data_IF_094987190233
#
_entry.id   IF_094987190233
#
_cell.length_a   1.000
_cell.length_b   1.000
_cell.length_c   1.000
_cell.angle_alpha   90.00
_cell.angle_beta   90.00
_cell.angle_gamma   90.00
#
_symmetry.space_group_name_H-M   'P 1'
#
loop_
_entity.id
_entity.type
_entity.pdbx_description
1 polymer ?
#
# COMPACT_ATOMS: atom_id res chain seq x y z
N UNK A 1 -2.28 1.31 -28.38
CA UNK A 1 -2.35 2.10 -27.18
C UNK A 1 -3.51 2.79 -26.44
N UNK A 2 -4.62 2.50 -27.19
CA UNK A 2 -6.22 2.54 -26.47
C UNK A 2 -6.32 2.06 -24.95
N UNK A 3 -6.28 0.84 -25.66
CA UNK A 3 -6.66 -0.20 -23.94
C UNK A 3 -5.75 0.43 -22.85
N UNK A 4 -4.40 0.72 -22.35
CA UNK A 4 -3.77 1.24 -21.55
C UNK A 4 -4.46 2.49 -20.94
N UNK A 5 -4.42 3.41 -21.55
CA UNK A 5 -5.46 4.48 -21.46
C UNK A 5 -6.47 4.50 -20.81
N UNK A 6 -7.60 3.41 -21.17
CA UNK A 6 -8.64 2.95 -20.99
C UNK A 6 -8.51 2.23 -20.05
N UNK A 7 -7.52 1.62 -19.27
CA UNK A 7 -7.21 0.74 -17.68
C UNK A 7 -7.07 2.13 -16.99
N UNK A 8 -6.15 2.98 -17.22
CA UNK A 8 -5.29 3.85 -16.21
C UNK A 8 -6.62 5.01 -15.95
N UNK A 9 -7.68 5.31 -16.90
CA UNK A 9 -8.63 6.57 -16.38
C UNK A 9 -9.85 5.47 -15.41
N UNK A 10 -9.62 4.27 -16.05
CA UNK A 10 -10.55 3.27 -15.17
C UNK A 10 -10.23 3.37 -13.52
N UNK A 11 -8.54 3.51 -13.02
CA UNK A 11 -8.31 3.70 -11.80
C UNK A 11 -8.15 4.65 -11.39
N UNK A 12 -8.01 6.12 -12.33
CA UNK A 12 -8.14 7.23 -12.07
C UNK A 12 -9.39 8.16 -11.61
N UNK A 13 -10.73 7.73 -11.80
CA UNK A 13 -12.04 8.44 -11.75
C UNK A 13 -12.72 7.36 -10.77
N UNK A 14 -12.19 5.94 -10.73
CA UNK A 14 -13.14 5.39 -9.72
C UNK A 14 -12.89 6.03 -8.16
N UNK A 15 -13.90 6.61 -7.81
CA UNK A 15 -13.39 7.20 -6.51
C UNK A 15 -13.29 6.23 -5.06
N UNK A 16 -13.38 4.91 -5.32
CA UNK A 16 -12.99 4.07 -4.52
C UNK A 16 -11.57 3.24 -3.73
N UNK A 17 -11.06 3.78 -5.19
CA UNK A 17 -9.65 3.78 -5.03
C UNK A 17 -9.17 4.52 -4.52
N UNK A 18 -8.81 5.75 -4.40
CA UNK A 18 -9.15 6.93 -3.37
C UNK A 18 -8.94 6.65 -2.38
N UNK A 19 -10.23 5.69 -1.76
CA UNK A 19 -10.43 5.89 -0.56
C UNK A 19 -9.63 4.15 0.46
N UNK A 20 -9.28 3.72 -0.72
CA UNK A 20 -8.09 2.71 -0.44
C UNK A 20 -6.86 3.00 -0.32
N UNK A 21 -6.72 3.80 -1.31
CA UNK A 21 -5.46 4.54 -0.71
C UNK A 21 -5.20 5.16 0.53
N UNK A 22 -5.75 5.85 1.26
CA UNK A 22 -6.22 6.96 2.57
C UNK A 22 -5.98 6.09 3.75
N UNK A 23 -6.68 4.34 3.42
CA UNK A 23 -7.14 3.25 4.19
C UNK A 23 -5.59 2.63 4.23
N UNK A 24 -5.25 2.73 3.44
CA UNK A 24 -3.00 2.10 3.35
C UNK A 24 -2.51 2.92 4.28
N UNK A 25 -2.68 4.16 3.89
CA UNK A 25 -1.61 5.56 4.37
C UNK A 25 -1.74 5.78 5.72
N UNK A 26 -2.96 4.89 6.27
CA UNK A 26 -3.68 5.86 7.93
C UNK A 26 -3.31 4.75 8.60
N UNK A 27 -3.86 3.29 7.90
CA UNK A 27 -3.29 1.97 8.55
C UNK A 27 -1.45 1.65 8.70
N UNK A 28 -0.67 2.17 7.86
CA UNK A 28 0.67 2.19 7.71
C UNK A 28 1.07 3.00 8.57
N UNK A 29 0.27 4.50 8.68
CA UNK A 29 1.25 5.27 9.29
C UNK A 29 0.80 4.85 11.00
N UNK A 30 -0.32 4.41 11.66
CA UNK A 30 -0.83 4.26 12.64
C UNK A 30 0.30 3.17 13.20
N UNK A 31 0.64 2.10 12.32
CA UNK A 31 1.51 0.51 12.59
C UNK A 31 2.89 1.53 13.25
N UNK A 32 3.39 2.51 12.38
CA UNK A 32 4.46 2.69 12.42
C UNK A 32 4.23 3.56 13.36
N UNK A 33 3.76 4.40 14.36
CA UNK A 33 3.67 5.49 15.01
C UNK A 33 3.37 4.58 16.42
N UNK A 34 2.35 3.35 16.36
CA UNK A 34 2.22 2.98 17.76
C UNK A 34 3.40 2.09 18.23
N UNK A 35 4.44 1.58 17.20
CA UNK A 35 5.21 0.63 17.29
C UNK A 35 6.57 0.84 18.38
N UNK A 36 6.96 2.07 18.21
CA UNK A 36 7.86 2.58 19.51
C UNK A 36 7.51 2.77 20.60
N UNK A 37 6.06 3.09 21.06
CA UNK A 37 5.36 3.15 22.38
C UNK A 37 4.81 1.82 22.77
N UNK A 38 5.34 0.83 21.80
CA UNK A 38 5.20 -0.81 22.48
C UNK A 38 6.34 -1.13 22.89
N UNK A 39 7.37 -0.80 22.06
CA UNK A 39 8.84 -1.31 22.48
C UNK A 39 9.13 -0.65 24.15
N UNK A 40 8.53 0.61 24.30
CA UNK A 40 8.87 1.31 25.11
C UNK A 40 8.52 1.02 26.51
N UNK A 41 6.99 0.41 26.39
CA UNK A 41 6.61 -0.03 27.40
C UNK A 41 6.79 -1.37 27.89
N UNK A 42 7.88 -2.28 27.46
CA UNK A 42 8.59 -3.43 27.51
C UNK A 42 7.30 -4.46 27.39
N UNK A 43 6.27 -4.13 26.59
CA UNK A 43 5.24 -5.45 26.56
C UNK A 43 5.44 -6.08 25.05
N UNK A 44 6.33 -6.37 24.12
CA UNK A 44 7.00 -7.25 23.68
C UNK A 44 7.77 -7.89 24.51
N UNK A 45 8.09 -9.51 24.51
CA UNK A 45 8.49 -10.53 24.63
C UNK A 45 9.19 -11.10 24.53
N UNK A 46 10.22 -9.85 23.73
CA UNK A 46 11.73 -10.09 22.70
C UNK A 46 12.77 -8.87 23.60
N UNK A 47 12.26 -8.28 24.25
CA UNK A 47 13.17 -7.28 25.42
C UNK A 47 13.70 -6.33 24.32
N UNK A 48 13.38 -5.57 22.83
CA UNK A 48 13.88 -4.65 22.38
C UNK A 48 13.56 -3.82 22.76
N UNK A 49 14.58 -2.99 23.27
CA UNK A 49 14.72 -1.50 23.50
C UNK A 49 14.68 -0.75 22.53
N UNK A 50 14.28 0.86 22.51
CA UNK A 50 14.69 1.54 20.96
C UNK A 50 15.75 2.04 21.73
N UNK A 51 16.42 1.46 22.26
CA UNK A 51 18.21 1.54 21.84
C UNK A 51 18.98 0.77 21.32
N UNK A 52 18.36 -0.20 20.86
CA UNK A 52 18.56 -1.27 19.85
C UNK A 52 18.44 -0.96 18.31
N UNK A 53 18.81 -0.80 17.32
CA UNK A 53 19.48 -0.68 15.99
C UNK A 53 17.67 -1.71 15.50
N UNK A 54 17.59 -2.77 15.83
CA UNK A 54 16.89 -3.84 16.04
C UNK A 54 15.28 -3.36 15.46
N UNK A 55 15.43 -2.83 16.55
CA UNK A 55 13.81 -2.37 17.45
C UNK A 55 13.63 -1.21 16.33
N UNK A 56 14.59 -0.07 15.77
CA UNK A 56 14.28 0.96 14.73
C UNK A 56 13.84 0.35 13.69
N UNK A 57 14.43 -0.55 13.00
CA UNK A 57 14.29 -1.57 11.86
C UNK A 57 13.26 -2.24 11.59
N UNK A 58 12.80 -2.44 13.07
CA UNK A 58 11.22 -3.05 13.33
C UNK A 58 9.79 -2.21 13.08
N UNK A 59 10.40 -0.62 13.70
CA UNK A 59 9.15 0.33 13.55
C UNK A 59 9.36 0.64 11.87
N UNK A 60 10.49 0.84 10.97
CA UNK A 60 10.44 0.38 9.92
C UNK A 60 9.89 -0.55 8.71
N UNK A 61 10.44 -1.76 9.35
CA UNK A 61 9.59 -2.57 8.90
C UNK A 61 7.72 -2.75 8.96
N UNK A 62 7.55 -2.17 10.08
CA UNK A 62 5.83 -1.77 10.03
C UNK A 62 5.23 -0.87 9.31
N UNK A 63 5.85 -0.15 8.38
CA UNK A 63 5.44 0.66 7.21
C UNK A 63 4.66 0.24 6.32
N UNK A 64 5.18 -1.39 6.15
CA UNK A 64 4.20 -2.47 5.22
C UNK A 64 2.97 -2.68 5.37
N UNK A 65 2.50 -2.39 6.37
CA UNK A 65 1.32 -3.00 6.72
C UNK A 65 -0.27 -2.41 6.49
N UNK A 66 0.07 -1.89 5.67
CA UNK A 66 -1.02 -1.30 4.76
C UNK A 66 -1.26 -2.38 3.53
N UNK A 67 -0.11 -3.12 3.33
CA UNK A 67 -0.51 -4.01 1.96
C UNK A 67 -1.89 -4.82 2.02
N UNK A 68 -2.72 -5.00 2.82
CA UNK A 68 -4.02 -5.63 2.76
C UNK A 68 -4.85 -4.84 1.39
N UNK A 69 -4.80 -3.54 1.73
CA UNK A 69 -5.47 -2.61 0.96
C UNK A 69 -5.14 -2.50 -0.29
N UNK A 70 -3.63 -2.59 -0.72
CA UNK A 70 -2.99 -2.75 -2.06
C UNK A 70 -3.35 -4.27 -2.87
N UNK A 71 -3.79 -5.35 -1.84
CA UNK A 71 -4.23 -6.71 -2.40
C UNK A 71 -5.78 -6.25 -3.00
N UNK A 72 -6.21 -5.42 -2.33
CA UNK A 72 -8.19 -4.93 -2.56
C UNK A 72 -8.13 -4.46 -3.92
N UNK A 73 -7.32 -3.42 -3.65
CA UNK A 73 -7.45 -2.81 -4.90
C UNK A 73 -6.69 -3.76 -6.25
N UNK A 74 -5.76 -4.42 -5.99
CA UNK A 74 -5.54 -5.36 -7.35
C UNK A 74 -6.99 -6.11 -7.85
N UNK A 75 -7.43 -6.88 -6.28
CA UNK A 75 -8.68 -7.34 -6.83
C UNK A 75 -9.53 -6.78 -7.47
N UNK A 76 -10.36 -5.40 -7.09
CA UNK A 76 -11.21 -4.48 -7.49
C UNK A 76 -11.11 -3.93 -8.88
N UNK A 77 -9.32 -4.15 -9.25
CA UNK A 77 -9.22 -3.73 -10.84
C UNK A 77 -9.54 -4.89 -11.76
N UNK A 78 -9.24 -5.92 -10.88
CA UNK A 78 -9.42 -7.33 -11.82
C UNK A 78 -10.94 -7.58 -12.27
N UNK A 79 -11.67 -7.56 -10.65
CA UNK A 79 -13.28 -7.73 -11.01
C UNK A 79 -13.79 -6.77 -11.47
N UNK A 80 -13.70 -5.22 -11.84
CA UNK A 80 -14.30 -4.48 -11.28
C UNK A 80 -15.38 -4.32 -12.85
N UNK A 81 -14.56 -4.86 -14.01
CA UNK A 81 -15.54 -4.94 -15.11
C UNK A 81 -16.65 -5.72 -15.29
N UNK A 82 -16.58 -7.01 -14.37
CA UNK A 82 -17.78 -8.17 -13.97
C UNK A 82 -18.78 -7.55 -13.05
N UNK A 83 -18.47 -6.80 -12.25
CA UNK A 83 -19.77 -5.67 -11.56
C UNK A 83 -20.14 -4.93 -11.98
N UNK A 84 -19.48 -4.22 -13.08
CA UNK A 84 -20.41 -3.20 -13.62
C UNK A 84 -20.90 -3.42 -15.23
N UNK A 85 -20.69 -5.41 -15.40
CA UNK A 85 -21.53 -5.29 -16.72
C UNK A 85 -20.64 -4.95 -17.68
N UNK A 86 -19.53 -4.49 -18.17
CA UNK A 86 -17.98 -3.92 -19.13
C UNK A 86 -17.54 -4.82 -19.45
N UNK A 87 -17.26 -6.08 -19.03
CA UNK A 87 -16.62 -7.14 -19.57
C UNK A 87 -16.94 -7.35 -21.02
N UNK A 88 -18.12 -7.80 -21.34
CA UNK A 88 -18.23 -8.02 -22.32
C UNK A 88 -18.49 -6.64 -23.55
N UNK A 89 -18.46 -5.45 -23.37
CA UNK A 89 -17.97 -4.34 -23.75
C UNK A 89 -16.72 -4.16 -24.72
N UNK A 90 -15.59 -4.84 -23.56
CA UNK A 90 -14.11 -4.56 -23.68
C UNK A 90 -14.05 -5.87 -24.58
N UNK A 91 -14.21 -7.48 -24.00
CA UNK A 91 -13.99 -8.35 -25.45
C UNK A 91 -15.18 -8.27 -26.76
N UNK A 92 -16.03 -7.18 -26.96
CA UNK A 92 -16.19 -7.13 -28.44
C UNK A 92 -15.22 -5.97 -29.33
N UNK A 93 -14.81 -5.31 -28.26
CA UNK A 93 -14.24 -4.33 -28.60
C UNK A 93 -12.64 -4.77 -29.35
N UNK A 94 -12.22 -5.75 -28.39
CA UNK A 94 -10.89 -6.53 -28.74
C UNK A 94 -10.68 -8.05 -28.13
N UNK A 95 -11.15 -9.08 -29.36
CA UNK A 95 -11.23 -9.95 -29.21
C UNK A 95 -10.39 -11.31 -28.60
N UNK A 96 -9.11 -10.97 -28.53
CA UNK A 96 -8.21 -11.70 -27.87
C UNK A 96 -8.09 -11.31 -26.24
N UNK A 97 -8.35 -12.49 -25.57
CA UNK A 97 -8.51 -12.11 -24.27
C UNK A 97 -7.10 -11.75 -23.52
N UNK A 98 -6.18 -12.62 -24.03
CA UNK A 98 -4.86 -12.86 -23.26
C UNK A 98 -4.48 -11.38 -23.39
N UNK A 99 -4.37 -10.22 -24.28
CA UNK A 99 -3.59 -9.35 -24.34
C UNK A 99 -4.34 -7.93 -23.41
N UNK A 100 -6.20 -8.64 -22.98
CA UNK A 100 -6.67 -8.03 -22.18
C UNK A 100 -6.59 -7.80 -20.66
N UNK A 101 -6.00 -9.27 -20.51
CA UNK A 101 -5.83 -9.19 -19.28
C UNK A 101 -4.21 -9.45 -19.22
N UNK A 102 -3.26 -9.00 -19.94
CA UNK A 102 -2.08 -9.08 -19.54
C UNK A 102 -1.50 -7.14 -19.14
N UNK A 103 -2.91 -6.36 -20.22
CA UNK A 103 -2.70 -5.49 -19.68
C UNK A 103 -3.40 -4.33 -18.66
N UNK A 104 -4.61 -5.59 -17.90
CA UNK A 104 -4.75 -5.57 -16.64
C UNK A 104 -3.98 -5.95 -15.37
N UNK A 105 -3.22 -6.79 -16.05
CA UNK A 105 -1.92 -7.06 -14.85
C UNK A 105 -0.70 -6.09 -14.65
N UNK A 106 -0.23 -5.74 -15.81
CA UNK A 106 0.54 -5.08 -15.77
C UNK A 106 0.03 -3.30 -15.59
N UNK A 107 -1.39 -3.11 -15.39
CA UNK A 107 -1.98 -1.61 -14.75
C UNK A 107 -2.03 -2.07 -13.82
N UNK A 108 -2.80 -3.04 -12.77
CA UNK A 108 -2.56 -3.38 -11.65
C UNK A 108 -1.18 -3.49 -10.87
N UNK A 109 -0.25 -4.22 -11.60
CA UNK A 109 1.10 -3.98 -10.64
C UNK A 109 1.83 -2.49 -10.71
N UNK A 110 1.24 -1.46 -11.37
CA UNK A 110 2.14 -0.82 -11.73
C UNK A 110 1.39 0.26 -10.93
N UNK A 111 0.06 0.17 -10.58
CA UNK A 111 -0.75 1.04 -9.57
C UNK A 111 -0.92 0.25 -8.28
N UNK A 112 -0.48 -0.95 -8.15
CA UNK A 112 -0.17 -1.29 -6.83
C UNK A 112 1.12 -0.73 -6.14
N UNK A 113 1.82 -0.97 -6.36
CA UNK A 113 3.73 -0.65 -6.53
C UNK A 113 3.70 0.93 -6.01
N UNK A 114 2.82 1.96 -6.96
CA UNK A 114 2.88 3.29 -6.86
C UNK A 114 2.28 3.75 -5.60
N UNK A 115 0.97 3.28 -5.51
CA UNK A 115 0.26 2.94 -4.16
C UNK A 115 0.82 2.92 -2.80
N UNK A 116 1.39 1.63 -3.06
CA UNK A 116 2.42 0.93 -1.55
C UNK A 116 3.85 2.03 -1.46
N UNK A 117 4.22 2.65 -2.38
CA UNK A 117 5.05 3.34 -2.28
C UNK A 117 4.83 4.80 -1.25
N UNK A 118 3.63 5.45 -2.13
CA UNK A 118 2.94 6.42 -1.32
C UNK A 118 3.01 6.09 0.04
N UNK A 119 2.32 5.15 0.26
CA UNK A 119 1.51 4.57 1.93
C UNK A 119 3.08 4.16 2.74
N UNK A 120 4.37 3.74 1.99
CA UNK A 120 5.52 3.22 2.87
C UNK A 120 6.14 4.92 2.77
N UNK A 121 6.17 5.98 2.32
CA UNK A 121 6.83 6.73 2.36
C UNK A 121 6.53 7.58 3.35
N UNK A 122 4.60 7.82 3.40
CA UNK A 122 3.86 8.68 3.95
C UNK A 122 4.15 8.00 5.63
N UNK A 123 4.47 6.70 5.89
CA UNK A 123 4.37 6.02 6.77
C UNK A 123 6.38 5.85 7.25
N UNK A 124 6.85 5.99 6.71
CA UNK A 124 8.42 6.44 6.95
C UNK A 124 8.86 8.18 7.49
N UNK A 125 7.96 9.12 7.00
CA UNK A 125 8.20 10.10 7.44
C UNK A 125 7.68 10.39 8.79
N UNK A 126 6.11 9.90 8.71
CA UNK A 126 5.60 9.63 10.06
C UNK A 126 6.47 9.21 11.24
N UNK A 127 6.99 8.10 10.90
CA UNK A 127 8.13 7.40 11.88
C UNK A 127 9.46 7.81 12.22
N UNK A 128 9.75 8.74 10.88
CA UNK A 128 11.59 9.80 11.67
C UNK A 128 10.60 10.89 12.69
N UNK A 129 9.39 11.62 12.29
CA UNK A 129 9.15 12.54 13.24
C UNK A 129 8.61 12.26 14.67
N UNK A 130 8.17 10.58 14.67
CA UNK A 130 7.67 10.24 16.04
C UNK A 130 8.59 9.52 16.80
N UNK A 131 10.02 8.63 15.99
CA UNK A 131 11.41 8.46 16.52
C UNK A 131 12.17 9.91 16.93
N UNK A 132 12.27 10.70 16.52
CA UNK A 132 12.55 12.44 17.04
C UNK A 132 12.14 12.76 18.72
N UNK A 133 10.79 12.37 18.55
CA UNK A 133 10.30 12.48 20.47
C UNK A 133 10.94 11.65 21.18
N UNK A 134 11.46 10.51 20.50
CA UNK A 134 12.53 9.92 21.91
C UNK A 134 13.77 10.01 22.08
N UNK A 135 14.08 10.12 23.48
CA UNK A 135 15.71 10.93 23.62
C UNK A 135 16.60 9.47 23.50
N UNK A 136 16.08 8.14 23.47
CA UNK A 136 16.97 6.99 23.61
C UNK A 136 16.93 6.31 22.22
N UNK A 137 16.34 7.07 21.47
CA UNK A 137 16.26 6.10 19.96
C UNK A 137 17.42 6.01 19.56
N UNK A 138 17.82 4.75 19.02
CA UNK A 138 19.09 4.47 18.42
C UNK A 138 19.47 4.51 17.23
N UNK A 139 20.34 5.15 16.32
CA UNK A 139 20.85 4.97 14.79
C UNK A 139 20.12 3.85 13.77
N UNK A 140 19.40 3.88 12.68
CA UNK A 140 18.75 2.36 11.57
C UNK A 140 20.50 1.95 12.13
N UNK A 141 20.45 0.77 11.33
CA UNK A 141 21.08 0.10 11.09
C UNK A 141 21.61 0.37 9.66
#
# INVERSE_FOLDING_TARGET
MSLIKSELRKVLYVRANWGILVAAIVISIISVVITPFIFEAGNVGAGLTLDSPQAIDGVYANAISGYIFVIILGIMLMAGEYRHGTAVATFLARPKREIVLAAKLGIAAIVGAVFMLISVWASIFAGIIVLATFDNAAAPS
#
